data_IF_616264631287
#
_entry.id   IF_616264631287
#
_cell.length_a   1.000
_cell.length_b   1.000
_cell.length_c   1.000
_cell.angle_alpha   90.00
_cell.angle_beta   90.00
_cell.angle_gamma   90.00
#
_symmetry.space_group_name_H-M   'P 1'
#
loop_
_entity.id
_entity.type
_entity.pdbx_description
1 polymer ?
#
# COMPACT_ATOMS: atom_id res chain seq x y z
N UNK A 1 7.07 -21.64 -10.58
CA UNK A 1 7.03 -21.35 -10.63
C UNK A 1 6.74 -20.30 -10.33
N UNK A 2 6.69 -20.01 -10.61
CA UNK A 2 6.33 -19.01 -10.78
C UNK A 2 5.50 -18.56 -10.58
N UNK A 3 5.30 -17.80 -9.70
CA UNK A 3 4.96 -16.95 -8.46
C UNK A 3 5.78 -15.85 -9.13
N UNK A 4 5.04 -15.86 -10.55
CA UNK A 4 5.03 -14.35 -11.60
C UNK A 4 4.16 -13.66 -11.18
N UNK A 5 3.16 -13.73 -10.90
CA UNK A 5 2.39 -13.08 -10.75
C UNK A 5 1.80 -12.18 -9.55
N UNK A 6 3.10 -12.36 -8.76
CA UNK A 6 3.11 -11.43 -7.26
C UNK A 6 2.97 -9.99 -7.89
N UNK A 7 2.19 -8.90 -7.72
CA UNK A 7 2.22 -7.69 -7.25
C UNK A 7 3.96 -7.05 -6.68
N UNK A 8 4.69 -8.09 -6.05
CA UNK A 8 5.57 -7.53 -5.58
C UNK A 8 6.63 -8.02 -6.46
N UNK A 9 7.11 -7.37 -6.93
CA UNK A 9 8.49 -7.35 -7.79
C UNK A 9 9.32 -6.81 -7.45
N UNK A 10 9.92 -8.76 -6.72
CA UNK A 10 10.98 -8.63 -5.95
C UNK A 10 12.34 -8.36 -6.96
N UNK A 11 12.41 -8.05 -8.10
CA UNK A 11 13.59 -7.50 -8.93
C UNK A 11 13.59 -5.99 -8.40
N UNK A 12 12.78 -5.54 -8.35
CA UNK A 12 12.77 -3.74 -7.60
C UNK A 12 13.00 -3.75 -6.42
N UNK A 13 13.31 -4.83 -5.50
CA UNK A 13 13.49 -4.58 -4.19
C UNK A 13 15.00 -3.41 -4.40
N UNK A 14 14.93 -2.08 -3.56
CA UNK A 14 15.96 -1.48 -3.92
C UNK A 14 16.59 -0.96 -2.62
N UNK A 15 18.03 -1.77 -2.98
CA UNK A 15 18.90 -1.72 -1.94
C UNK A 15 20.12 -0.81 -1.88
N UNK A 16 20.48 0.65 -1.41
CA UNK A 16 21.74 1.64 -1.26
C UNK A 16 22.29 1.18 -2.22
N UNK A 17 22.71 1.92 -3.00
CA UNK A 17 23.92 2.32 -3.91
C UNK A 17 25.23 1.49 -3.36
N UNK A 18 25.60 0.28 -4.08
CA UNK A 18 26.90 0.12 -3.03
C UNK A 18 26.77 -0.79 -2.11
N UNK A 19 25.36 -0.99 -1.77
CA UNK A 19 25.09 -1.85 -0.70
C UNK A 19 25.80 -2.91 -0.65
N UNK A 20 26.74 -3.38 0.05
CA UNK A 20 27.41 -4.87 0.17
C UNK A 20 26.47 -5.76 0.94
N UNK A 21 27.34 -6.97 0.95
CA UNK A 21 26.64 -8.08 1.93
C UNK A 21 27.17 -7.49 3.50
N UNK A 22 25.75 -7.28 4.19
CA UNK A 22 25.84 -7.15 5.24
C UNK A 22 26.91 -8.24 6.34
N UNK A 23 27.37 -7.65 7.01
CA UNK A 23 28.52 -8.04 7.94
C UNK A 23 27.30 -8.59 9.13
N UNK A 24 27.57 -9.85 9.85
CA UNK A 24 26.35 -9.41 10.89
C UNK A 24 25.81 -8.58 11.67
N UNK A 25 27.00 -7.60 12.22
CA UNK A 25 26.81 -6.82 13.10
C UNK A 25 26.06 -5.62 12.29
N UNK A 26 26.20 -6.02 10.97
CA UNK A 26 25.64 -4.45 10.18
C UNK A 26 24.03 -4.84 9.75
N UNK A 27 23.65 -6.46 9.60
CA UNK A 27 22.27 -6.52 9.13
C UNK A 27 21.03 -5.96 9.14
N UNK A 28 20.82 -5.46 10.58
CA UNK A 28 19.75 -4.30 10.95
C UNK A 28 19.84 -3.63 10.10
N UNK A 29 20.87 -2.96 9.71
CA UNK A 29 20.76 -2.12 9.07
C UNK A 29 20.73 -2.11 7.60
N UNK A 30 21.15 -3.10 7.09
CA UNK A 30 20.51 -3.26 5.57
C UNK A 30 19.06 -3.73 5.51
N UNK A 31 18.50 -4.14 6.20
CA UNK A 31 17.19 -4.56 6.17
C UNK A 31 16.29 -3.11 6.55
N UNK A 32 16.71 -2.36 6.72
CA UNK A 32 16.06 -0.82 6.99
C UNK A 32 16.26 -0.37 5.64
N UNK A 33 17.00 -0.23 4.65
CA UNK A 33 17.39 0.39 3.70
C UNK A 33 17.03 -0.35 2.26
N UNK A 34 16.27 -1.45 2.56
CA UNK A 34 14.97 -2.33 1.74
C UNK A 34 14.32 -1.65 0.79
N UNK A 35 13.74 -0.90 0.09
CA UNK A 35 12.40 -0.12 -0.26
C UNK A 35 11.46 -1.24 -1.03
N UNK A 36 10.38 -1.64 -0.50
CA UNK A 36 9.56 -1.91 -1.32
C UNK A 36 8.14 -1.84 -2.08
N UNK A 37 8.36 -1.10 -3.52
CA UNK A 37 7.80 -0.81 -4.26
C UNK A 37 6.75 -1.95 -4.86
N UNK A 38 5.37 -1.23 -4.94
CA UNK A 38 4.40 -2.14 -5.56
C UNK A 38 3.73 -1.70 -7.06
N UNK A 39 3.95 -3.01 -8.26
CA UNK A 39 3.95 -2.30 -9.12
C UNK A 39 2.73 -3.04 -9.65
N UNK A 40 1.68 -3.40 -8.84
CA UNK A 40 0.36 -3.83 -9.54
C UNK A 40 -0.32 -3.97 -7.82
N UNK A 41 -1.96 -4.05 -8.37
CA UNK A 41 -2.80 -4.13 -7.17
C UNK A 41 -3.94 -4.08 -8.11
N UNK A 42 -4.83 -5.28 -7.15
CA UNK A 42 -6.06 -4.91 -7.95
C UNK A 42 -7.27 -5.20 -6.96
N UNK A 43 -8.27 -5.13 -7.52
CA UNK A 43 -9.21 -4.87 -6.71
C UNK A 43 -10.45 -6.30 -6.52
N UNK A 44 -11.36 -6.25 -5.89
CA UNK A 44 -12.15 -7.96 -5.72
C UNK A 44 -12.29 -8.05 -7.08
N UNK A 45 -12.37 -7.19 -8.20
CA UNK A 45 -13.23 -7.79 -9.39
C UNK A 45 -11.86 -8.02 -10.48
N UNK A 46 -10.87 -7.52 -9.91
CA UNK A 46 -9.89 -7.93 -10.54
C UNK A 46 -9.19 -6.42 -11.35
N UNK A 47 -9.95 -5.44 -11.18
CA UNK A 47 -9.06 -4.05 -12.16
C UNK A 47 -7.70 -3.91 -11.55
N UNK A 48 -6.66 -3.19 -12.46
CA UNK A 48 -5.33 -3.09 -11.75
C UNK A 48 -5.55 -1.84 -11.05
N UNK A 49 -5.52 -1.04 -10.14
CA UNK A 49 -5.34 -0.35 -9.75
C UNK A 49 -4.58 0.66 -9.85
N UNK A 50 -3.13 0.27 -10.83
CA UNK A 50 -2.50 0.96 -10.99
C UNK A 50 -1.72 1.49 -12.42
N UNK A 51 -2.48 0.59 -12.87
CA UNK A 51 -1.66 0.65 -14.65
C UNK A 51 -1.87 1.46 -15.23
N UNK A 52 -3.18 2.36 -14.82
CA UNK A 52 -3.59 3.54 -15.73
C UNK A 52 -3.61 4.65 -14.89
N UNK A 53 -2.64 5.01 -13.48
CA UNK A 53 -2.33 6.25 -13.09
C UNK A 53 -1.59 6.84 -14.03
N UNK A 54 -2.17 8.05 -13.46
CA UNK A 54 -1.40 9.46 -13.97
C UNK A 54 -0.73 10.27 -13.25
N UNK A 55 -0.43 9.60 -12.01
CA UNK A 55 0.54 10.05 -11.15
C UNK A 55 1.83 9.37 -10.38
N UNK A 56 2.94 9.96 -11.01
CA UNK A 56 4.24 8.87 -10.67
C UNK A 56 4.66 9.33 -9.07
N UNK A 57 5.20 8.80 -8.63
CA UNK A 57 5.85 9.05 -7.21
C UNK A 57 7.36 8.38 -7.57
N UNK A 58 8.31 9.34 -7.71
CA UNK A 58 9.80 8.91 -8.35
C UNK A 58 9.98 7.90 -8.84
N UNK A 59 8.83 8.48 -10.12
CA UNK A 59 9.07 7.73 -11.20
C UNK A 59 8.02 6.20 -11.38
N UNK A 60 7.60 6.04 -10.04
CA UNK A 60 6.49 4.53 -9.94
C UNK A 60 5.05 4.72 -10.05
N UNK A 61 4.32 4.75 -10.81
CA UNK A 61 3.13 4.79 -11.06
C UNK A 61 2.42 4.56 -9.97
N UNK A 62 1.37 5.54 -9.31
CA UNK A 62 0.74 5.69 -8.27
C UNK A 62 -0.46 4.68 -8.07
N UNK A 63 -0.83 4.50 -7.42
CA UNK A 63 -1.84 3.46 -6.67
C UNK A 63 -3.60 4.52 -6.85
N UNK A 64 -4.38 3.75 -7.85
CA UNK A 64 -5.39 4.77 -8.10
C UNK A 64 -6.56 4.87 -7.36
N UNK A 65 -7.35 5.39 -6.03
CA UNK A 65 -8.33 5.05 -5.56
C UNK A 65 -9.21 5.80 -5.47
N UNK A 66 -10.71 5.28 -5.89
CA UNK A 66 -11.99 6.12 -5.46
C UNK A 66 -12.02 6.30 -3.93
N UNK A 67 -12.02 7.58 -3.30
CA UNK A 67 -11.98 7.96 -1.92
C UNK A 67 -13.53 8.46 -1.68
N UNK A 68 -14.26 8.18 -0.42
CA UNK A 68 -15.32 8.95 0.05
C UNK A 68 -15.65 9.40 1.12
N UNK A 69 -15.62 10.37 1.92
CA UNK A 69 -16.88 10.24 3.30
C UNK A 69 -17.96 10.73 3.23
N UNK A 70 -18.54 10.24 2.36
CA UNK A 70 -20.07 10.39 2.15
C UNK A 70 -21.18 11.65 1.61
N UNK A 71 -19.89 12.76 1.62
CA UNK A 71 -20.49 13.55 0.85
C UNK A 71 -19.68 13.90 -0.12
N UNK A 72 -18.26 13.56 -0.30
CA UNK A 72 -17.28 14.44 -1.28
C UNK A 72 -16.79 13.03 -1.68
N UNK A 73 -16.32 12.78 -2.85
CA UNK A 73 -15.31 11.75 -3.67
C UNK A 73 -14.38 11.91 -4.76
N UNK A 74 -13.86 11.85 -4.48
CA UNK A 74 -11.96 12.07 -5.04
C UNK A 74 -11.02 11.02 -5.26
N UNK A 75 -10.77 10.73 -6.85
CA UNK A 75 -9.91 10.10 -6.92
C UNK A 75 -8.04 10.34 -6.19
N UNK A 76 -7.75 9.11 -5.62
CA UNK A 76 -6.76 9.61 -4.42
C UNK A 76 -6.11 8.50 -5.10
N UNK A 77 -4.24 9.35 -5.18
CA UNK A 77 -3.13 8.25 -5.89
C UNK A 77 -2.44 7.86 -4.93
N UNK A 78 -1.85 7.11 -4.83
CA UNK A 78 -1.14 7.13 -3.59
C UNK A 78 0.29 6.35 -3.78
N UNK A 79 1.26 6.58 -3.46
CA UNK A 79 2.52 6.26 -3.44
C UNK A 79 3.14 4.51 -3.59
N UNK A 80 3.17 4.06 -4.59
CA UNK A 80 3.24 2.20 -4.66
C UNK A 80 4.48 1.72 -3.51
N UNK A 81 5.46 3.27 -3.10
CA UNK A 81 6.31 2.84 -2.36
C UNK A 81 5.61 2.75 -0.85
N UNK A 82 6.03 1.49 -0.22
CA UNK A 82 5.64 1.14 1.03
C UNK A 82 6.56 1.95 2.29
N UNK A 83 5.16 2.87 2.89
CA UNK A 83 6.28 3.85 4.03
C UNK A 83 6.04 5.10 3.53
N UNK A 84 5.62 5.30 2.11
CA UNK A 84 5.58 6.77 1.73
C UNK A 84 4.51 7.20 1.64
N UNK A 85 3.92 8.31 1.98
CA UNK A 85 2.81 8.69 2.69
C UNK A 85 1.82 9.47 1.48
N UNK A 86 2.85 10.12 0.45
CA UNK A 86 2.57 11.31 -0.23
C UNK A 86 1.37 10.75 -0.89
N UNK A 87 0.12 11.41 -1.30
CA UNK A 87 -0.42 11.17 -1.95
C UNK A 87 -0.44 12.46 -3.55
N UNK A 88 -1.48 12.05 -4.25
CA UNK A 88 -1.95 13.16 -5.02
C UNK A 88 -3.86 13.09 -5.07
N UNK A 89 -4.30 14.40 -4.37
CA UNK A 89 -5.69 14.84 -4.35
C UNK A 89 -6.19 15.87 -4.64
N UNK A 90 -7.07 16.24 -5.10
CA UNK A 90 -7.86 17.33 -5.33
C UNK A 90 -8.66 17.63 -4.04
N UNK A 91 -8.91 16.99 -2.84
CA UNK A 91 -10.04 17.52 -2.17
C UNK A 91 -9.42 17.03 -0.98
N UNK A 92 -9.08 17.58 0.33
CA UNK A 92 -8.43 17.64 1.09
C UNK A 92 -9.67 17.13 2.00
N UNK A 93 -9.55 15.52 2.73
CA UNK A 93 -10.23 15.20 3.56
C UNK A 93 -9.92 15.57 5.37
N UNK A 94 -10.78 15.33 5.97
CA UNK A 94 -10.48 16.09 7.60
C UNK A 94 -9.77 14.55 7.78
N UNK A 95 -8.77 14.77 8.74
CA UNK A 95 -7.51 14.07 8.89
C UNK A 95 -8.34 13.47 10.44
N UNK A 96 -8.47 11.95 10.33
CA UNK A 96 -9.23 10.68 11.04
C UNK A 96 -10.56 10.83 10.63
N UNK A 97 -10.31 10.99 9.31
CA UNK A 97 -12.17 10.17 9.06
C UNK A 97 -11.94 9.25 8.30
N UNK A 98 -12.73 8.30 8.61
CA UNK A 98 -12.73 6.90 8.47
C UNK A 98 -13.62 6.99 6.47
N UNK A 99 -13.13 6.45 5.66
CA UNK A 99 -13.54 6.98 4.54
C UNK A 99 -13.74 5.77 3.62
N UNK A 100 -14.40 5.60 2.67
CA UNK A 100 -14.65 4.74 1.82
C UNK A 100 -13.63 4.33 0.77
N UNK A 101 -13.58 3.74 0.50
CA UNK A 101 -12.36 3.49 -0.84
C UNK A 101 -13.09 2.19 -1.64
N UNK A 102 -13.17 2.63 -2.82
CA UNK A 102 -13.21 1.90 -3.70
C UNK A 102 -12.35 1.77 -5.08
N UNK A 103 -13.00 0.63 -6.24
CA UNK A 103 -12.18 0.93 -7.14
C UNK A 103 -12.40 1.58 -8.20
N UNK A 104 -12.07 2.76 -8.14
CA UNK A 104 -12.31 3.70 -9.67
C UNK A 104 -12.64 3.18 -10.64
N UNK A 105 -12.28 2.05 -11.51
CA UNK A 105 -13.13 1.69 -12.43
C UNK A 105 -14.33 1.39 -12.34
N UNK A 106 -14.82 0.14 -11.24
CA UNK A 106 -15.73 -0.41 -11.31
C UNK A 106 -16.77 -0.12 -9.72
N UNK A 107 -16.04 1.00 -9.01
CA UNK A 107 -16.74 0.68 -7.93
C UNK A 107 -17.27 0.44 -6.39
N UNK A 108 -16.64 -0.60 -6.92
CA UNK A 108 -16.66 -1.60 -5.78
C UNK A 108 -16.19 -1.51 -4.55
N UNK A 109 -16.47 -1.97 -3.45
CA UNK A 109 -15.58 -1.22 -2.52
C UNK A 109 -14.45 -2.75 -1.77
N UNK A 110 -12.93 -1.68 -1.96
CA UNK A 110 -12.13 -2.81 -1.18
C UNK A 110 -12.44 -3.70 -0.23
N UNK A 111 -12.02 -4.99 0.22
CA UNK A 111 -12.53 -6.17 1.33
C UNK A 111 -11.49 -5.31 2.30
N UNK A 112 -12.22 -5.65 3.46
CA UNK A 112 -11.20 -5.55 4.79
C UNK A 112 -10.68 -6.41 5.40
N UNK A 113 -9.35 -6.45 5.60
CA UNK A 113 -8.38 -7.19 5.84
C UNK A 113 -8.60 -7.31 7.21
N UNK A 114 -8.44 -6.69 8.24
CA UNK A 114 -8.62 -6.47 9.82
C UNK A 114 -8.65 -4.96 10.20
N UNK A 115 -9.27 -4.87 11.76
CA UNK A 115 -9.06 -3.50 12.47
C UNK A 115 -7.65 -2.89 12.18
N UNK A 116 -7.97 -2.00 12.21
CA UNK A 116 -6.34 -1.20 12.13
C UNK A 116 -5.89 -0.49 13.55
N UNK A 117 -4.92 -0.68 13.85
CA UNK A 117 -3.94 -0.87 15.46
C UNK A 117 -4.26 0.84 15.57
N UNK A 118 -4.72 1.93 14.78
CA UNK A 118 -5.63 3.25 15.15
C UNK A 118 -6.83 3.54 15.89
N UNK A 119 -6.86 2.22 16.19
CA UNK A 119 -8.75 1.97 16.37
C UNK A 119 -9.51 2.97 15.60
N UNK A 120 -9.36 3.72 14.86
CA UNK A 120 -10.10 4.35 14.13
C UNK A 120 -11.13 3.92 12.93
N UNK A 121 -10.30 2.91 12.36
CA UNK A 121 -10.74 2.15 11.18
C UNK A 121 -10.15 1.00 10.51
N UNK A 122 -10.16 0.59 9.51
CA UNK A 122 -9.59 -0.53 9.13
C UNK A 122 -8.90 -1.02 8.35
N UNK A 123 -8.05 -1.53 7.97
CA UNK A 123 -7.17 -1.78 6.46
C UNK A 123 -7.76 -2.85 5.93
N UNK A 124 -7.50 -2.47 4.24
CA UNK A 124 -8.19 -2.39 3.86
C UNK A 124 -7.23 -3.40 2.68
N UNK A 125 -7.83 -4.39 2.09
CA UNK A 125 -7.00 -4.85 0.90
C UNK A 125 -6.69 -4.31 -0.42
N UNK A 126 -5.81 -4.00 -1.13
CA UNK A 126 -5.67 -4.45 -2.38
C UNK A 126 -4.77 -5.79 -2.72
N UNK A 127 -5.10 -6.55 -3.83
CA UNK A 127 -4.52 -7.84 -3.89
C UNK A 127 -3.51 -7.63 -4.89
N UNK A 128 -2.48 -8.53 -4.32
CA UNK A 128 -1.19 -8.24 -5.50
C UNK A 128 -1.09 -9.22 -6.65
N UNK A 129 -2.32 -10.45 -6.76
CA UNK A 129 -2.16 -10.84 -7.70
C UNK A 129 -3.49 -10.86 -8.68
N UNK A 130 -3.86 -11.03 -9.64
CA UNK A 130 -5.04 -10.48 -10.53
C UNK A 130 -5.84 -11.91 -10.29
N UNK A 131 -5.47 -13.40 -9.38
CA UNK A 131 -6.28 -13.97 -8.84
C UNK A 131 -6.95 -13.64 -7.85
N UNK A 132 -6.44 -12.72 -6.95
CA UNK A 132 -6.66 -12.36 -5.86
C UNK A 132 -7.01 -13.16 -4.73
N UNK A 133 -5.33 -13.64 -4.73
CA UNK A 133 -4.91 -14.83 -3.62
C UNK A 133 -4.99 -14.00 -2.34
N UNK A 134 -6.02 -14.30 -1.42
CA UNK A 134 -6.07 -13.89 -0.07
C UNK A 134 -4.29 -13.59 0.67
N UNK A 135 -3.72 -14.57 0.74
CA UNK A 135 -2.70 -14.63 1.32
C UNK A 135 -1.43 -13.52 0.89
N UNK A 136 -1.55 -12.67 -0.63
CA UNK A 136 -1.07 -12.24 -1.53
C UNK A 136 -1.66 -10.45 -1.15
N UNK A 137 -1.51 -10.12 -0.35
CA UNK A 137 -2.10 -8.70 -0.51
C UNK A 137 -1.15 -7.17 0.24
N UNK A 138 -1.64 -6.33 -0.41
CA UNK A 138 -1.04 -4.69 0.43
C UNK A 138 -2.11 -4.89 0.97
N UNK A 139 -2.31 -4.09 2.58
CA UNK A 139 -2.89 -3.42 3.46
C UNK A 139 -2.95 -2.38 3.65
N UNK A 140 -3.86 -1.37 3.52
CA UNK A 140 -3.74 0.21 4.38
C UNK A 140 -5.15 0.59 4.93
N UNK A 141 -4.82 1.73 5.78
CA UNK A 141 -6.06 1.88 6.61
C UNK A 141 -7.11 3.11 5.80
N UNK A 142 -8.29 2.35 6.02
CA UNK A 142 -9.18 3.38 5.34
C UNK A 142 -9.11 4.86 6.38
N UNK A 143 -8.46 5.27 6.86
CA UNK A 143 -8.63 6.58 7.83
C UNK A 143 -7.30 7.58 7.46
N UNK A 144 -8.52 8.45 7.15
CA UNK A 144 -7.34 9.72 6.20
C UNK A 144 -6.06 10.29 7.52
N UNK A 145 -5.27 9.95 6.50
CA UNK A 145 -4.06 10.54 7.95
C UNK A 145 -3.51 9.82 8.38
N UNK A 146 -3.71 8.42 8.66
CA UNK A 146 -3.30 7.28 9.14
C UNK A 146 -2.23 6.36 8.33
N UNK A 147 -1.26 6.22 8.50
CA UNK A 147 0.08 5.63 7.73
C UNK A 147 0.14 3.84 7.79
N UNK A 148 -0.73 3.57 8.43
CA UNK A 148 -0.64 1.77 8.83
C UNK A 148 -0.48 1.20 7.90
N UNK A 149 -0.20 0.23 7.23
CA UNK A 149 0.35 -0.54 6.39
C UNK A 149 0.74 -1.60 6.20
N UNK A 150 0.69 -2.60 5.27
CA UNK A 150 1.10 -3.99 5.51
C UNK A 150 1.40 -4.53 3.89
N UNK A 151 2.50 -5.22 3.69
CA UNK A 151 2.28 -6.01 2.43
C UNK A 151 2.93 -7.80 3.11
N UNK A 152 1.91 -8.39 2.54
CA UNK A 152 1.69 -9.87 2.64
C UNK A 152 1.74 -10.45 1.92
N UNK A 153 2.72 -11.83 1.70
CA UNK A 153 2.84 -12.44 0.71
C UNK A 153 2.73 -14.23 1.33
N UNK A 154 1.89 -14.64 0.66
CA UNK A 154 1.56 -16.12 1.84
C UNK A 154 1.64 -16.39 3.25
N UNK A 155 0.58 -14.89 3.65
CA UNK A 155 0.67 -14.65 5.10
C UNK A 155 2.03 -14.24 5.72
N UNK A 156 2.83 -14.29 5.44
CA UNK A 156 4.13 -13.61 5.59
C UNK A 156 4.19 -12.12 5.75
N UNK A 157 4.43 -11.40 6.84
CA UNK A 157 4.55 -10.27 6.35
C UNK A 157 5.78 -9.75 6.08
N UNK A 158 5.73 -9.42 4.56
CA UNK A 158 7.08 -8.86 4.01
C UNK A 158 7.41 -6.92 4.52
N UNK A 159 6.48 -6.61 4.70
CA UNK A 159 6.75 -5.31 5.13
C UNK A 159 5.53 -4.66 5.71
N UNK A 160 5.53 -4.16 7.00
CA UNK A 160 4.92 -3.16 8.01
C UNK A 160 5.36 -1.91 8.57
N UNK A 161 4.57 -1.37 8.31
CA UNK A 161 4.75 0.04 8.57
C UNK A 161 3.95 0.63 9.58
N UNK A 162 4.42 1.53 10.71
CA UNK A 162 3.37 1.93 11.73
C UNK A 162 4.08 3.20 12.16
N UNK A 163 3.70 3.71 12.22
CA UNK A 163 3.99 5.43 12.36
C UNK A 163 4.48 5.24 13.99
N UNK A 164 5.86 5.91 13.88
CA UNK A 164 6.20 5.65 15.26
C UNK A 164 6.12 7.30 16.35
N UNK A 165 5.88 8.14 15.42
CA UNK A 165 5.41 9.48 16.71
C UNK A 165 4.34 8.66 17.63
N UNK A 166 3.19 7.96 16.98
CA UNK A 166 2.07 7.37 17.39
C UNK A 166 2.09 6.55 18.52
N UNK A 167 3.21 5.95 18.26
CA UNK A 167 4.14 5.34 19.57
C UNK A 167 3.75 6.02 20.67
N UNK A 168 4.49 6.61 20.88
CA UNK A 168 4.65 7.59 22.12
C UNK A 168 3.86 8.53 22.27
N UNK A 169 2.22 8.49 21.28
CA UNK A 169 1.47 9.05 21.52
C UNK A 169 0.86 9.33 22.96
#
# INVERSE_FOLDING_TARGET
>A
MKNMSNAVDKTRLKVPSGGPHPSPETRVETVEDVIVVLTQAFCPRGHDLIEDSRVAFDGNPGISLLVSDGNIEDIVVCSPVHGDHRKAHSVAFRVGTKLDIKCPVCGVELDVLLPCSCGKGELVNLYLTKERTEGQVAAVCNVWGCPRSRVIDNWQIISQFVESAGEEG
#
